data_IF_552092486429
#
_entry.id   IF_552092486429
#
_cell.length_a   1.000
_cell.length_b   1.000
_cell.length_c   1.000
_cell.angle_alpha   90.00
_cell.angle_beta   90.00
_cell.angle_gamma   90.00
#
_symmetry.space_group_name_H-M   'P 1'
#
loop_
_entity.id
_entity.type
_entity.pdbx_description
1 polymer ?
#
# COMPACT_ATOMS: atom_id res chain seq x y z
N UNK A 1 -10.13 -29.78 11.53
CA UNK A 1 -10.24 -30.78 11.77
C UNK A 1 -11.88 -31.03 11.52
N UNK A 2 -12.83 -30.32 11.68
CA UNK A 2 -14.09 -30.43 10.85
C UNK A 2 -14.42 -30.45 9.62
N UNK A 3 -13.85 -29.80 9.08
CA UNK A 3 -13.53 -30.09 7.12
C UNK A 3 -13.86 -30.98 6.94
N UNK A 4 -12.85 -32.32 7.58
CA UNK A 4 -12.90 -33.80 7.52
C UNK A 4 -13.50 -34.66 7.98
N UNK A 5 -14.33 -34.45 8.91
CA UNK A 5 -15.20 -34.83 9.34
C UNK A 5 -16.71 -34.70 8.45
N UNK A 6 -16.64 -33.54 8.24
CA UNK A 6 -17.80 -33.32 7.12
C UNK A 6 -17.98 -34.06 6.21
N UNK A 7 -16.85 -34.31 5.86
CA UNK A 7 -16.64 -34.75 4.34
C UNK A 7 -16.75 -36.04 4.23
N UNK A 8 -16.69 -36.73 5.57
CA UNK A 8 -16.81 -38.01 6.08
C UNK A 8 -18.18 -38.73 5.99
N UNK A 9 -18.67 -37.79 6.22
CA UNK A 9 -20.40 -37.51 6.63
C UNK A 9 -21.45 -37.12 5.66
N UNK A 10 -20.72 -36.72 4.81
CA UNK A 10 -21.65 -36.01 3.68
C UNK A 10 -22.39 -36.91 3.04
N UNK A 11 -21.98 -37.36 2.97
CA UNK A 11 -22.43 -38.97 1.94
C UNK A 11 -23.63 -39.43 2.62
N UNK A 12 -23.80 -39.67 3.96
CA UNK A 12 -24.77 -40.68 4.76
C UNK A 12 -26.11 -38.98 5.07
N UNK A 13 -25.57 -38.12 4.89
CA UNK A 13 -26.34 -36.89 4.67
C UNK A 13 -27.41 -36.71 3.51
N UNK A 14 -26.28 -36.52 2.51
CA UNK A 14 -27.23 -37.35 1.51
C UNK A 14 -27.93 -38.25 1.02
N UNK A 15 -28.16 -39.21 1.30
CA UNK A 15 -28.53 -40.40 1.20
C UNK A 15 -29.67 -40.20 2.29
N UNK A 16 -29.87 -39.45 3.62
CA UNK A 16 -30.90 -39.38 4.83
C UNK A 16 -31.32 -40.56 5.77
N UNK A 17 -29.71 -41.22 5.21
CA UNK A 17 -29.81 -42.26 6.23
C UNK A 17 -28.34 -41.99 7.60
N UNK A 18 -28.70 -40.54 8.61
CA UNK A 18 -27.72 -39.83 9.26
C UNK A 18 -28.52 -40.31 10.50
N UNK A 19 -27.63 -39.63 11.66
CA UNK A 19 -27.97 -39.65 13.25
C UNK A 19 -27.86 -38.23 13.83
N UNK A 20 -27.59 -37.87 15.00
CA UNK A 20 -27.43 -36.92 15.68
C UNK A 20 -26.05 -36.88 15.61
N UNK A 21 -25.23 -37.43 15.72
CA UNK A 21 -24.01 -37.54 15.54
C UNK A 21 -23.12 -36.90 14.51
N UNK A 22 -23.84 -37.27 12.97
CA UNK A 22 -23.46 -36.47 11.67
C UNK A 22 -23.92 -35.44 11.27
N UNK A 23 -25.27 -34.80 12.21
CA UNK A 23 -25.82 -33.20 12.43
C UNK A 23 -24.98 -32.75 13.43
N UNK A 24 -24.02 -32.94 14.52
CA UNK A 24 -23.56 -31.99 15.10
C UNK A 24 -22.10 -32.48 14.64
N UNK A 25 -21.65 -32.97 13.92
CA UNK A 25 -19.94 -32.66 12.72
C UNK A 25 -20.29 -31.63 11.77
N UNK A 26 -21.79 -32.21 11.67
CA UNK A 26 -22.50 -30.74 10.46
C UNK A 26 -22.15 -29.43 11.08
N UNK A 27 -23.16 -29.15 12.30
CA UNK A 27 -22.78 -27.69 12.83
C UNK A 27 -20.79 -27.43 13.23
N UNK A 28 -20.13 -28.54 13.74
CA UNK A 28 -19.04 -28.07 14.15
C UNK A 28 -18.51 -27.26 13.36
N UNK A 29 -18.87 -28.03 11.57
CA UNK A 29 -18.27 -27.56 10.34
C UNK A 29 -19.02 -26.32 10.31
N UNK A 30 -20.02 -25.97 10.35
CA UNK A 30 -20.64 -24.79 9.91
C UNK A 30 -19.70 -23.77 10.74
N UNK A 31 -20.41 -23.82 11.98
CA UNK A 31 -19.70 -22.75 12.84
C UNK A 31 -18.32 -22.65 12.84
N UNK A 32 -17.47 -23.72 12.67
CA UNK A 32 -15.84 -23.43 11.72
C UNK A 32 -15.92 -22.63 10.82
N UNK A 33 -16.60 -22.58 9.87
CA UNK A 33 -16.68 -21.72 8.39
C UNK A 33 -16.72 -20.90 8.82
N UNK A 34 -17.82 -20.45 9.70
CA UNK A 34 -18.47 -18.69 10.25
C UNK A 34 -16.92 -18.26 11.20
N UNK A 35 -16.42 -19.00 12.25
CA UNK A 35 -15.29 -18.40 12.61
C UNK A 35 -14.16 -18.08 12.03
N UNK A 36 -13.75 -18.91 10.74
CA UNK A 36 -13.22 -18.28 9.81
C UNK A 36 -12.91 -16.97 9.31
N UNK A 37 -14.65 -17.33 8.98
CA UNK A 37 -14.97 -15.88 7.71
C UNK A 37 -15.51 -14.33 8.50
N UNK A 38 -15.77 -14.57 9.79
CA UNK A 38 -15.59 -13.53 11.10
C UNK A 38 -14.25 -13.44 11.18
N UNK A 39 -13.04 -14.02 11.47
CA UNK A 39 -11.81 -13.60 11.55
C UNK A 39 -11.42 -13.06 10.51
N UNK A 40 -11.56 -13.27 8.71
CA UNK A 40 -10.95 -12.69 8.00
C UNK A 40 -11.46 -11.14 7.89
N UNK A 41 -13.36 -10.75 8.15
CA UNK A 41 -13.52 -9.55 7.92
C UNK A 41 -12.82 -8.93 9.60
N UNK A 42 -12.58 -9.11 10.39
CA UNK A 42 -11.78 -8.95 11.28
C UNK A 42 -10.60 -8.25 11.30
N UNK A 43 -9.60 -8.88 10.27
CA UNK A 43 -8.57 -8.27 9.79
C UNK A 43 -8.65 -7.32 8.96
N UNK A 44 -9.61 -7.37 8.00
CA UNK A 44 -10.38 -6.32 7.31
C UNK A 44 -10.51 -5.12 7.90
N UNK A 45 -11.14 -5.07 8.89
CA UNK A 45 -11.28 -3.79 9.99
C UNK A 45 -10.23 -3.54 10.55
N UNK A 46 -9.10 -4.18 11.01
CA UNK A 46 -7.90 -4.00 11.76
C UNK A 46 -7.04 -2.89 10.47
N UNK A 47 -6.79 -3.39 8.83
CA UNK A 47 -6.39 -2.88 8.41
C UNK A 47 -7.14 -1.71 8.17
N UNK A 48 -8.41 -1.73 7.97
CA UNK A 48 -9.05 0.10 7.94
C UNK A 48 -8.72 0.69 9.08
N UNK A 49 -8.74 0.60 10.02
CA UNK A 49 -8.45 0.99 11.22
C UNK A 49 -6.93 1.92 11.47
N UNK A 50 -6.10 0.75 10.86
CA UNK A 50 -4.65 1.14 10.83
C UNK A 50 -4.32 2.37 9.73
N UNK A 51 -5.37 2.56 8.42
CA UNK A 51 -5.19 2.99 7.38
C UNK A 51 -5.18 4.62 7.22
N UNK A 52 -5.63 5.42 8.32
CA UNK A 52 -6.75 6.55 8.62
C UNK A 52 -6.99 7.31 7.21
N UNK A 53 -8.09 6.70 6.26
CA UNK A 53 -8.06 7.12 5.38
C UNK A 53 -9.54 7.61 5.41
N UNK A 54 -9.54 8.14 4.05
CA UNK A 54 -10.93 8.60 4.33
C UNK A 54 -12.30 8.17 4.21
N UNK A 55 -13.32 8.17 5.06
CA UNK A 55 -14.43 7.20 4.72
C UNK A 55 -14.35 5.77 6.16
N UNK A 56 -13.04 5.77 6.70
CA UNK A 56 -12.75 4.85 7.37
C UNK A 56 -14.01 4.45 8.23
N UNK A 57 -14.31 5.36 8.89
CA UNK A 57 -15.45 5.04 10.31
C UNK A 57 -17.16 4.28 9.55
N UNK A 58 -17.31 4.70 8.02
CA UNK A 58 -18.70 3.90 7.64
C UNK A 58 -18.03 2.80 6.99
N UNK A 59 -16.90 2.39 6.86
CA UNK A 59 -16.49 1.08 6.32
C UNK A 59 -15.97 0.21 7.46
N UNK A 60 -15.49 0.45 8.81
CA UNK A 60 -15.75 -0.10 9.69
C UNK A 60 -17.25 -0.53 10.11
N UNK A 61 -17.92 0.28 9.93
CA UNK A 61 -19.53 0.35 10.23
C UNK A 61 -20.04 -0.67 9.66
N UNK A 62 -19.79 -0.80 8.48
CA UNK A 62 -20.55 -1.87 7.81
C UNK A 62 -19.76 -3.36 7.59
N UNK A 63 -18.58 -3.32 7.80
CA UNK A 63 -17.51 -4.44 8.10
C UNK A 63 -17.76 -5.28 9.78
N UNK A 64 -18.36 -4.28 10.55
CA UNK A 64 -19.21 -4.52 12.00
C UNK A 64 -20.45 -5.28 11.54
N UNK A 65 -21.26 -4.78 10.61
CA UNK A 65 -22.41 -5.28 10.65
C UNK A 65 -22.63 -6.48 10.17
N UNK A 66 -21.47 -6.94 8.66
CA UNK A 66 -21.21 -8.22 8.26
C UNK A 66 -21.41 -9.35 9.69
N UNK A 67 -20.13 -9.07 10.58
CA UNK A 67 -19.79 -9.63 11.46
C UNK A 67 -20.81 -10.30 12.17
N UNK A 68 -21.80 -9.17 12.63
CA UNK A 68 -22.89 -9.10 13.47
C UNK A 68 -23.82 -10.06 12.69
N UNK A 69 -24.19 -10.25 11.73
CA UNK A 69 -25.19 -11.25 10.84
C UNK A 69 -24.80 -12.48 10.55
N UNK A 70 -23.09 -12.78 10.42
CA UNK A 70 -22.43 -14.15 11.07
C UNK A 70 -22.09 -14.59 11.99
N UNK A 71 -22.46 -14.14 13.25
CA UNK A 71 -22.51 -14.17 14.89
C UNK A 71 -24.27 -14.73 14.66
N UNK A 72 -25.10 -14.46 14.29
CA UNK A 72 -26.57 -14.39 14.10
C UNK A 72 -26.81 -15.67 13.20
N UNK A 73 -26.45 -16.03 12.21
CA UNK A 73 -26.11 -17.39 11.33
C UNK A 73 -25.50 -17.95 12.33
N UNK A 74 -24.68 -18.00 13.40
CA UNK A 74 -23.79 -19.28 13.90
C UNK A 74 -24.93 -19.62 15.23
N UNK A 75 -25.70 -18.86 15.72
CA UNK A 75 -26.71 -19.02 16.50
C UNK A 75 -27.90 -19.99 16.00
N UNK A 76 -27.95 -19.48 15.21
CA UNK A 76 -29.62 -20.13 13.98
C UNK A 76 -28.69 -21.38 14.16
N UNK A 77 -27.44 -22.04 13.42
CA UNK A 77 -26.81 -23.17 13.56
C UNK A 77 -26.96 -23.73 15.08
N UNK A 78 -26.54 -23.46 15.96
CA UNK A 78 -26.61 -24.03 17.09
C UNK A 78 -27.61 -24.02 17.45
N UNK A 79 -28.62 -23.90 17.24
CA UNK A 79 -30.80 -24.06 17.46
C UNK A 79 -31.68 -24.85 16.29
N UNK A 80 -30.50 -25.50 15.58
CA UNK A 80 -30.90 -26.30 14.26
C UNK A 80 -31.38 -27.69 14.25
N UNK A 81 -32.08 -28.04 14.75
CA UNK A 81 -33.22 -29.23 14.98
C UNK A 81 -33.15 -30.37 14.25
N UNK A 82 -32.77 -30.06 13.08
CA UNK A 82 -32.73 -31.01 11.84
C UNK A 82 -31.69 -30.90 10.27
N UNK A 83 -32.10 -31.34 9.67
CA UNK A 83 -30.40 -31.54 8.24
C UNK A 83 -31.38 -29.87 7.32
N UNK A 84 -32.49 -30.32 7.47
CA UNK A 84 -33.41 -29.25 6.69
C UNK A 84 -32.93 -27.75 7.41
N UNK A 85 -32.62 -27.83 8.51
CA UNK A 85 -33.14 -26.31 9.01
C UNK A 85 -31.25 -26.14 8.86
N UNK A 86 -30.43 -27.01 9.45
CA UNK A 86 -28.99 -26.67 8.27
C UNK A 86 -28.59 -26.19 7.47
N UNK A 87 -29.45 -27.33 6.56
CA UNK A 87 -29.06 -26.85 4.90
C UNK A 87 -30.00 -25.48 4.66
N UNK A 88 -30.51 -25.00 5.84
CA UNK A 88 -31.24 -23.63 5.25
C UNK A 88 -30.23 -22.53 5.94
N UNK A 89 -29.57 -22.39 7.23
CA UNK A 89 -28.77 -21.41 7.77
C UNK A 89 -26.93 -21.40 7.04
N UNK A 90 -26.98 -23.17 6.39
CA UNK A 90 -25.80 -22.87 5.54
C UNK A 90 -25.86 -22.36 4.25
N UNK A 91 -27.28 -21.69 3.94
CA UNK A 91 -27.17 -21.44 2.21
C UNK A 91 -27.65 -19.94 2.52
N UNK A 92 -28.19 -19.25 3.76
CA UNK A 92 -28.32 -18.12 4.08
C UNK A 92 -26.61 -17.42 4.67
N UNK A 93 -26.04 -18.35 5.41
CA UNK A 93 -24.51 -17.97 5.75
C UNK A 93 -23.70 -17.66 4.14
N UNK A 94 -24.12 -18.75 3.49
CA UNK A 94 -23.24 -18.60 1.74
C UNK A 94 -23.62 -17.55 1.38
N UNK A 95 -24.63 -16.58 1.24
CA UNK A 95 -25.43 -15.62 1.08
C UNK A 95 -24.60 -14.10 1.44
N UNK A 96 -25.02 -14.36 3.15
CA UNK A 96 -24.11 -13.56 3.77
C UNK A 96 -22.51 -13.34 3.48
N UNK A 97 -21.90 -14.09 3.45
CA UNK A 97 -20.65 -14.59 3.12
C UNK A 97 -19.99 -14.02 1.72
N UNK A 98 -20.87 -14.40 0.60
CA UNK A 98 -20.80 -14.00 -0.71
C UNK A 98 -20.68 -12.12 -0.91
N UNK A 99 -21.35 -12.33 -0.35
CA UNK A 99 -21.64 -10.39 -0.11
C UNK A 99 -20.40 -9.68 0.39
N UNK A 100 -20.50 -10.22 2.03
CA UNK A 100 -19.84 -9.89 2.91
C UNK A 100 -17.94 -9.73 2.54
N UNK A 101 -17.77 -10.82 1.61
CA UNK A 101 -16.59 -11.54 0.86
C UNK A 101 -15.93 -10.34 -0.29
N UNK A 102 -17.17 -9.66 -1.39
CA UNK A 102 -17.06 -9.20 -2.40
C UNK A 102 -16.83 -7.42 -1.51
N UNK A 103 -17.33 -7.07 -0.58
CA UNK A 103 -17.18 -6.16 0.11
C UNK A 103 -15.70 -5.84 0.66
N UNK A 104 -15.66 -7.11 1.78
CA UNK A 104 -14.02 -7.20 1.77
C UNK A 104 -12.49 -6.38 1.12
N UNK A 105 -13.19 -7.66 0.01
CA UNK A 105 -12.09 -7.31 -1.23
C UNK A 105 -11.86 -5.32 -1.47
N UNK A 106 -13.39 -4.86 -2.17
CA UNK A 106 -13.26 -3.79 -2.35
C UNK A 106 -12.48 -2.76 -1.28
N UNK A 107 -13.10 -3.22 0.12
CA UNK A 107 -12.46 -2.37 0.50
C UNK A 107 -11.02 -2.53 0.76
N UNK A 108 -10.74 -3.47 0.78
CA UNK A 108 -9.27 -3.69 0.71
C UNK A 108 -7.92 -2.84 -0.49
N UNK A 109 -9.02 -3.16 -1.38
CA UNK A 109 -8.69 -2.80 -2.75
C UNK A 109 -8.46 -1.09 -2.27
N UNK A 110 -9.46 0.04 -2.04
CA UNK A 110 -9.51 1.09 -1.51
C UNK A 110 -8.31 1.59 -0.97
N UNK A 111 -8.00 0.78 0.11
CA UNK A 111 -7.22 0.87 1.32
C UNK A 111 -5.33 0.64 0.55
N UNK A 112 -5.48 0.06 -0.01
CA UNK A 112 -4.46 -0.14 -1.47
C UNK A 112 -4.11 0.95 -2.02
N UNK A 113 -5.12 1.33 -2.78
CA UNK A 113 -5.08 2.38 -3.74
C UNK A 113 -4.65 3.62 -3.15
N UNK A 114 -5.15 4.41 -1.73
CA UNK A 114 -5.38 5.05 -1.02
C UNK A 114 -3.85 5.19 -0.31
N UNK A 115 -2.91 4.31 -0.35
CA UNK A 115 -1.24 4.37 -0.10
C UNK A 115 -0.67 4.22 -1.76
N UNK A 116 -0.94 3.64 -2.50
CA UNK A 116 -0.23 4.38 -3.88
C UNK A 116 -0.30 5.57 -3.90
N UNK A 117 -1.61 6.25 -3.82
CA UNK A 117 -1.70 7.52 -4.18
C UNK A 117 -0.50 8.62 -3.42
N UNK A 118 -0.32 8.28 -2.07
CA UNK A 118 0.76 8.52 -1.09
C UNK A 118 1.92 8.20 -1.21
N UNK A 119 2.27 7.56 -2.58
CA UNK A 119 3.44 7.36 -2.87
C UNK A 119 3.78 8.04 -3.90
N UNK A 120 2.67 7.99 -5.04
CA UNK A 120 3.01 9.23 -6.42
C UNK A 120 2.50 10.51 -6.12
N UNK A 121 2.00 11.14 -4.76
CA UNK A 121 1.98 12.42 -4.22
C UNK A 121 3.47 12.91 -3.82
N UNK A 122 4.55 11.81 -3.49
CA UNK A 122 5.72 11.71 -2.82
C UNK A 122 6.75 11.91 -4.10
N UNK A 123 6.22 10.94 -4.90
CA UNK A 123 6.71 11.04 -5.96
C UNK A 123 6.87 12.44 -7.44
N UNK A 124 6.24 13.09 -6.61
CA UNK A 124 5.71 14.33 -7.78
C UNK A 124 7.03 15.70 -6.87
N UNK A 125 7.25 15.22 -5.92
CA UNK A 125 7.98 16.10 -5.03
C UNK A 125 9.40 16.00 -5.35
N UNK A 126 9.66 14.85 -5.47
CA UNK A 126 11.09 13.93 -5.77
C UNK A 126 11.28 14.46 -7.10
N UNK A 127 10.40 14.11 -7.91
CA UNK A 127 10.65 14.36 -9.61
C UNK A 127 10.82 15.93 -9.93
N UNK A 128 10.18 16.88 -9.24
CA UNK A 128 10.55 18.43 -9.47
C UNK A 128 11.83 18.29 -8.85
N UNK A 129 12.56 17.94 -7.70
CA UNK A 129 13.44 18.66 -7.00
C UNK A 129 14.72 17.93 -8.02
N UNK A 130 14.28 16.87 -8.71
CA UNK A 130 15.31 16.11 -9.66
C UNK A 130 15.48 17.15 -10.77
N UNK A 131 14.45 17.65 -11.00
CA UNK A 131 14.77 18.38 -12.93
C UNK A 131 15.07 19.51 -12.20
N UNK A 132 14.77 20.36 -11.03
CA UNK A 132 15.74 21.76 -10.24
C UNK A 132 17.03 21.58 -10.68
N UNK A 133 17.51 20.01 -9.85
CA UNK A 133 18.95 19.92 -9.68
C UNK A 133 19.60 19.79 -11.01
N UNK A 134 19.07 18.48 -11.92
CA UNK A 134 19.20 18.52 -13.29
C UNK A 134 19.93 20.20 -14.51
N UNK A 135 19.02 20.89 -13.80
CA UNK A 135 18.65 22.29 -14.96
C UNK A 135 20.16 22.96 -14.26
N UNK A 136 20.15 23.31 -13.20
CA UNK A 136 21.07 23.63 -12.54
C UNK A 136 22.56 23.29 -12.73
N UNK A 137 22.54 21.91 -13.07
CA UNK A 137 23.71 21.26 -13.84
C UNK A 137 24.11 21.87 -14.83
N UNK A 138 22.90 21.57 -15.74
CA UNK A 138 23.21 22.18 -17.17
C UNK A 138 23.48 23.33 -17.45
N UNK A 139 23.05 24.50 -16.28
CA UNK A 139 23.17 25.69 -16.23
C UNK A 139 24.60 25.86 -16.14
N UNK A 140 25.27 24.90 -15.60
CA UNK A 140 26.87 24.78 -14.80
C UNK A 140 27.92 24.20 -15.93
N UNK A 141 26.81 24.16 -17.00
CA UNK A 141 27.51 23.34 -18.27
C UNK A 141 27.78 21.63 -18.20
N UNK A 142 27.56 21.45 -17.16
CA UNK A 142 27.49 19.54 -17.07
C UNK A 142 26.53 19.26 -17.82
N UNK A 143 26.98 17.51 -18.51
CA UNK A 143 26.20 16.87 -19.39
C UNK A 143 25.43 16.27 -18.74
N UNK A 144 23.99 16.55 -18.94
CA UNK A 144 22.59 15.91 -18.22
C UNK A 144 21.86 15.10 -18.95
N UNK A 145 21.79 14.60 -20.19
CA UNK A 145 21.40 13.70 -21.05
C UNK A 145 20.79 12.60 -20.63
N UNK A 146 21.68 11.72 -19.80
CA UNK A 146 21.55 10.69 -19.08
C UNK A 146 20.51 10.35 -18.15
N UNK A 147 20.60 11.67 -17.50
CA UNK A 147 19.95 11.94 -16.34
C UNK A 147 18.64 12.38 -16.56
N UNK A 148 18.44 13.51 -17.67
CA UNK A 148 16.94 14.12 -18.02
C UNK A 148 16.02 12.69 -18.78
N UNK A 149 17.00 11.67 -19.27
CA UNK A 149 16.42 10.30 -20.30
C UNK A 149 15.81 9.85 -18.89
N UNK A 150 16.34 9.91 -18.00
CA UNK A 150 16.13 8.82 -16.76
C UNK A 150 14.98 9.39 -15.96
N UNK A 151 14.82 10.60 -15.12
CA UNK A 151 13.81 11.45 -15.25
C UNK A 151 12.76 11.09 -15.78
N UNK A 152 12.42 11.24 -17.03
CA UNK A 152 11.39 10.92 -18.29
C UNK A 152 10.87 9.85 -18.30
N UNK A 153 12.11 8.72 -18.00
CA UNK A 153 11.39 7.34 -17.61
C UNK A 153 10.93 7.08 -16.29
N UNK A 154 10.90 7.74 -15.59
CA UNK A 154 10.65 7.56 -14.19
C UNK A 154 9.49 8.55 -14.17
N UNK A 155 9.27 9.38 -14.64
CA UNK A 155 7.84 9.96 -14.55
C UNK A 155 6.94 9.04 -15.61
N UNK A 156 7.69 8.80 -16.47
CA UNK A 156 5.95 8.19 -17.20
C UNK A 156 6.02 6.81 -16.78
N UNK A 157 6.25 5.93 -16.27
CA UNK A 157 6.21 4.67 -14.99
C UNK A 157 5.39 5.41 -13.62
N UNK A 158 5.28 6.37 -13.09
CA UNK A 158 4.86 6.88 -12.79
C UNK A 158 3.08 7.15 -12.67
N UNK A 159 3.46 8.11 -14.07
CA UNK A 159 2.19 8.61 -14.73
C UNK A 159 1.12 7.44 -14.97
N UNK A 160 1.77 6.17 -15.41
CA UNK A 160 1.79 5.04 -15.85
C UNK A 160 0.65 3.66 -14.59
N UNK A 161 1.44 4.14 -13.39
CA UNK A 161 1.09 3.73 -12.11
C UNK A 161 -0.05 4.46 -11.80
N UNK A 162 -0.02 5.79 -12.29
CA UNK A 162 -1.27 6.34 -11.48
C UNK A 162 -2.51 6.11 -12.44
N UNK A 163 -2.78 6.03 -13.64
CA UNK A 163 -3.97 5.68 -14.93
C UNK A 163 -4.25 4.64 -14.17
N UNK A 164 -3.39 3.33 -13.39
CA UNK A 164 -3.87 1.92 -12.90
C UNK A 164 -4.62 1.79 -11.90
N UNK A 165 -4.24 2.71 -10.92
CA UNK A 165 -4.64 3.27 -9.35
C UNK A 165 -5.95 3.49 -10.11
N UNK A 166 -6.04 4.85 -10.47
CA UNK A 166 -7.72 5.15 -11.21
C UNK A 166 -8.38 4.36 -11.88
N UNK A 167 -7.88 3.39 -12.84
CA UNK A 167 -8.74 2.49 -12.73
C UNK A 167 -9.45 1.16 -12.30
N UNK A 168 -7.94 0.99 -11.15
CA UNK A 168 -8.63 0.29 -10.15
C UNK A 168 -9.84 0.83 -8.64
N UNK A 169 -9.89 1.83 -8.81
CA UNK A 169 -10.35 2.79 -7.75
C UNK A 169 -11.85 2.91 -8.86
N UNK A 170 -11.73 3.15 -10.00
CA UNK A 170 -13.22 3.00 -10.51
C UNK A 170 -14.15 1.84 -10.21
N UNK A 171 -13.62 0.67 -10.03
CA UNK A 171 -14.12 -0.81 -10.13
C UNK A 171 -14.39 -0.44 -8.42
N UNK A 172 -13.80 -0.71 -7.60
CA UNK A 172 -13.84 -0.66 -6.09
C UNK A 172 -14.91 0.44 -5.40
N UNK A 173 -15.29 1.46 -5.90
CA UNK A 173 -16.04 2.15 -5.77
C UNK A 173 -17.73 1.73 -6.44
N UNK A 174 -17.70 0.56 -7.32
CA UNK A 174 -18.89 -0.08 -7.65
C UNK A 174 -19.86 -0.81 -6.51
N UNK A 175 -20.92 -0.15 -5.95
CA UNK A 175 -21.56 -1.02 -5.54
C UNK A 175 -21.80 -2.65 -5.86
N UNK A 176 -22.13 -3.04 -7.14
CA UNK A 176 -22.49 -4.25 -7.56
C UNK A 176 -21.55 -4.75 -8.12
N UNK A 177 -19.75 -4.16 -7.92
CA UNK A 177 -18.75 -4.98 -8.79
C UNK A 177 -19.24 -6.50 -8.74
N UNK A 178 -18.81 -7.01 -9.95
CA UNK A 178 -18.79 -8.36 -10.00
C UNK A 178 -17.20 -9.17 -9.64
N UNK A 179 -17.26 -10.51 -9.41
CA UNK A 179 -15.83 -11.23 -8.55
C UNK A 179 -14.62 -10.84 -10.13
N UNK A 180 -15.07 -10.85 -11.04
CA UNK A 180 -14.32 -10.68 -12.01
C UNK A 180 -13.58 -9.32 -12.24
N UNK A 181 -14.89 -8.24 -11.96
CA UNK A 181 -14.03 -6.67 -11.87
C UNK A 181 -13.15 -6.50 -10.96
N UNK A 182 -13.89 -6.93 -9.26
CA UNK A 182 -12.61 -7.14 -8.61
C UNK A 182 -11.33 -7.95 -8.91
N UNK A 183 -11.70 -8.83 -9.37
CA UNK A 183 -10.25 -9.32 -9.67
C UNK A 183 -8.84 -8.97 -10.71
N UNK A 184 -9.89 -8.24 -11.75
CA UNK A 184 -8.89 -7.11 -12.03
C UNK A 184 -9.22 -5.65 -11.93
N UNK A 185 -9.23 -4.99 -10.99
CA UNK A 185 -8.87 -4.05 -10.42
C UNK A 185 -7.34 -4.16 -9.55
N UNK A 186 -7.73 -5.38 -8.90
CA UNK A 186 -6.28 -5.86 -8.02
C UNK A 186 -5.03 -6.05 -9.05
N UNK A 187 -5.50 -6.40 -10.25
CA UNK A 187 -4.59 -6.69 -11.45
C UNK A 187 -3.74 -5.16 -11.64
N UNK A 188 -4.98 -4.27 -11.81
CA UNK A 188 -3.86 -3.18 -12.01
C UNK A 188 -3.30 -2.27 -11.07
N UNK A 189 -3.71 -2.62 -9.50
CA UNK A 189 -3.09 -2.52 -8.57
C UNK A 189 -1.77 -3.13 -8.07
N UNK A 190 -1.90 -4.23 -8.78
CA UNK A 190 -0.11 -4.97 -9.07
C UNK A 190 0.85 -4.37 -10.12
N UNK A 191 0.11 -4.18 -11.53
CA UNK A 191 0.94 -3.56 -12.00
C UNK A 191 1.60 -2.30 -11.82
N UNK A 192 0.47 -1.53 -11.32
CA UNK A 192 0.79 0.14 -10.20
C UNK A 192 2.18 -0.39 -9.55
N UNK A 193 2.01 -1.49 -8.99
CA UNK A 193 3.12 -1.45 -7.93
C UNK A 193 4.28 -1.94 -8.82
N UNK A 194 4.29 -2.65 -9.45
CA UNK A 194 5.07 -3.47 -10.09
C UNK A 194 6.08 -1.91 -10.95
N UNK A 195 5.43 -1.37 -11.65
CA UNK A 195 5.77 0.25 -12.35
C UNK A 195 6.42 1.31 -11.27
N UNK A 196 6.05 1.42 -10.16
CA UNK A 196 6.76 1.74 -9.03
C UNK A 196 7.78 1.31 -8.50
N UNK A 197 8.05 0.15 -8.45
CA UNK A 197 9.06 -0.99 -8.28
C UNK A 197 10.08 -0.34 -9.07
N UNK A 198 10.10 -0.24 -10.66
CA UNK A 198 10.90 0.38 -11.61
C UNK A 198 11.07 1.46 -11.08
N UNK A 199 10.06 2.20 -11.24
CA UNK A 199 10.61 3.35 -10.77
C UNK A 199 11.52 3.78 -10.14
N UNK A 200 11.60 2.99 -8.90
CA UNK A 200 12.38 3.25 -8.07
C UNK A 200 13.64 2.83 -7.93
N UNK A 201 14.33 1.54 -8.71
CA UNK A 201 15.52 1.58 -9.31
C UNK A 201 15.87 2.66 -9.65
N UNK A 202 15.02 2.98 -11.21
CA UNK A 202 15.47 4.10 -12.13
C UNK A 202 15.77 5.57 -11.11
N UNK A 203 15.01 5.81 -9.89
CA UNK A 203 15.55 6.54 -8.88
C UNK A 203 16.60 6.35 -8.41
N UNK A 204 16.94 5.29 -7.93
CA UNK A 204 18.26 4.55 -7.32
C UNK A 204 19.83 5.25 -8.37
N UNK A 205 19.24 4.81 -9.46
CA UNK A 205 20.21 4.89 -10.67
C UNK A 205 20.85 6.66 -11.14
N UNK A 206 19.45 7.51 -10.77
CA UNK A 206 19.69 9.12 -10.67
C UNK A 206 20.29 9.79 -9.51
N UNK A 207 19.86 9.00 -8.26
CA UNK A 207 20.52 9.42 -7.18
C UNK A 207 22.61 8.72 -7.35
N UNK A 208 23.11 7.41 -7.73
CA UNK A 208 23.89 6.96 -7.98
C UNK A 208 24.58 8.18 -8.75
N UNK A 209 24.18 8.18 -9.89
CA UNK A 209 24.61 9.19 -10.96
C UNK A 209 24.61 10.68 -10.02
N UNK A 210 23.66 11.12 -9.01
CA UNK A 210 24.02 12.90 -8.91
C UNK A 210 25.15 12.56 -7.69
N UNK A 211 25.69 11.76 -6.86
CA UNK A 211 26.34 11.68 -5.78
C UNK A 211 27.52 12.26 -6.21
N UNK A 212 28.33 11.99 -6.89
CA UNK A 212 30.14 12.82 -7.20
C UNK A 212 29.71 14.52 -7.46
N UNK A 213 28.78 14.45 -8.43
CA UNK A 213 28.41 15.86 -7.85
C UNK A 213 27.97 16.54 -6.94
N UNK A 214 27.16 15.99 -6.17
CA UNK A 214 26.64 16.84 -5.38
C UNK A 214 28.09 16.76 -3.28
N UNK A 215 28.95 15.81 -4.10
CA UNK A 215 30.04 15.45 -2.99
C UNK A 215 31.26 16.67 -3.40
N UNK A 216 31.28 16.49 -4.98
CA UNK A 216 32.04 18.16 -5.33
C UNK A 216 31.11 19.19 -5.23
N UNK A 217 30.44 19.40 -5.12
CA UNK A 217 30.23 21.19 -4.87
C UNK A 217 29.68 20.82 -3.11
N UNK A 218 29.68 20.08 -2.24
CA UNK A 218 30.28 19.88 -0.68
C UNK A 218 31.93 20.32 -0.42
N UNK A 219 32.51 19.90 -1.58
CA UNK A 219 34.20 19.72 -0.75
C UNK A 219 34.26 21.35 -1.28
N UNK A 220 33.64 21.78 -2.56
CA UNK A 220 33.66 23.15 -2.88
C UNK A 220 33.25 24.70 -2.30
N UNK A 221 32.28 23.92 -1.24
CA UNK A 221 31.52 25.26 -0.48
C UNK A 221 32.88 24.90 0.60
N UNK A 222 33.06 24.08 1.11
CA UNK A 222 34.04 24.20 1.95
C UNK A 222 35.42 24.16 2.08
N UNK A 223 35.44 24.15 0.86
CA UNK A 223 36.93 25.61 0.44
C UNK A 223 36.79 26.55 -0.04
N UNK A 224 35.91 27.22 -0.15
CA UNK A 224 35.48 28.72 -0.06
C UNK A 224 35.02 29.21 1.36
N UNK A 225 34.84 28.76 2.58
CA UNK A 225 34.53 28.97 3.30
C UNK A 225 35.93 28.92 4.41
N UNK A 226 36.90 28.14 3.87
CA UNK A 226 37.95 27.86 4.88
C UNK A 226 38.87 28.91 3.91
N UNK A 227 38.87 29.37 2.99
CA UNK A 227 39.71 30.65 2.23
C UNK A 227 39.09 31.83 2.44
N UNK A 228 37.91 31.93 3.13
CA UNK A 228 37.70 33.03 3.26
C UNK A 228 37.67 33.49 4.89
N UNK A 229 38.07 32.65 6.17
CA UNK A 229 38.96 32.21 7.23
C UNK A 229 40.62 32.72 7.09
N UNK A 230 40.74 32.49 6.17
CA UNK A 230 42.69 32.33 5.99
C UNK A 230 42.86 33.72 5.55
N UNK A 231 42.16 34.90 5.32
CA UNK A 231 42.24 36.10 5.06
C UNK A 231 42.03 37.33 6.01
N UNK A 232 42.06 37.00 7.00
CA UNK A 232 41.15 37.93 7.91
C UNK A 232 42.96 38.37 8.79
N UNK A 233 43.92 37.74 8.53
CA UNK A 233 45.11 37.40 9.45
C UNK A 233 46.45 37.61 9.01
N UNK A 234 46.56 38.41 7.65
CA UNK A 234 47.70 38.92 7.47
C UNK A 234 47.14 40.46 7.05
N UNK A 235 47.44 41.94 8.07
CA UNK A 235 47.83 43.00 7.96
C UNK A 235 48.22 43.29 8.88
N UNK A 236 49.38 43.27 10.13
CA UNK A 236 49.65 44.16 10.37
C UNK A 236 51.31 44.19 10.66
N UNK A 237 52.11 44.96 9.40
CA UNK A 237 53.49 45.34 9.35
C UNK A 237 54.66 44.78 9.99
N UNK A 238 55.61 44.32 9.20
CA UNK A 238 57.07 45.04 9.38
C UNK A 238 57.51 45.69 8.09
N UNK A 239 58.19 46.72 7.92
CA UNK A 239 59.51 46.71 9.14
C UNK A 239 60.09 48.40 8.26
N UNK A 240 60.81 48.92 9.70
CA UNK A 240 61.85 49.60 9.58
C UNK A 240 62.01 51.14 8.91
N UNK A 241 62.46 51.75 9.39
CA UNK A 241 63.84 52.21 9.24
C UNK A 241 64.26 54.05 10.14
N UNK A 242 65.26 53.43 10.64
CA UNK A 242 65.74 54.64 11.92
C UNK A 242 66.18 56.21 10.79
N UNK A 243 66.51 56.93 11.70
CA UNK A 243 67.68 58.04 11.81
C UNK A 243 67.53 59.18 12.19
N UNK A 244 68.21 59.14 13.31
CA UNK A 244 68.72 60.58 14.12
C UNK A 244 68.24 62.09 13.65
N UNK A 245 68.60 62.95 14.82
CA UNK A 245 69.42 63.99 15.26
C UNK A 245 68.55 65.45 15.14
N UNK A 246 68.57 66.12 16.24
CA UNK A 246 68.55 67.14 16.41
C UNK A 246 68.25 68.57 16.04
N UNK A 247 66.85 69.28 16.63
CA UNK A 247 67.55 70.73 17.12
C UNK A 247 66.14 71.27 17.33
#
# INVERSE_FOLDING_TARGET
MAKKNFIAVRKQLRSGNYDEGDLEITREYLNASIDYMIAHLEKVQYNLEQSNGNGTEARITAVQDRISQLQEEKEAIGNASGLEELATAASSVRGTWNNAKQSAVAETGKTASERIDKLLDKSEDIAERLENEIDAMKEAGIETAELEAKLANYNELMDSAEEKTEAAEEIFEKEDATPEELEEANKYLQNALEEIHEANEVLKEIFGKLEPYREQYRLEEQNQESSQIGNEDVDDSADDTEDEDDA
#
